data_IF_683369323043
#
_entry.id   IF_683369323043
#
_cell.length_a   1.000
_cell.length_b   1.000
_cell.length_c   1.000
_cell.angle_alpha   90.00
_cell.angle_beta   90.00
_cell.angle_gamma   90.00
#
_symmetry.space_group_name_H-M   'P 1'
#
loop_
_entity.id
_entity.type
_entity.pdbx_description
1 polymer ?
#
# COMPACT_ATOMS: atom_id res chain seq x y z
N UNK A 1 -4.37 13.01 9.97
CA UNK A 1 -6.39 12.48 9.79
C UNK A 1 -5.99 11.10 8.57
N UNK A 2 -6.18 10.21 9.43
CA UNK A 2 -6.52 9.12 8.44
C UNK A 2 -8.28 8.96 7.87
N UNK A 3 -8.05 8.69 6.14
CA UNK A 3 -9.10 9.11 5.36
C UNK A 3 -10.09 7.71 5.92
N UNK A 4 -11.39 8.17 6.56
CA UNK A 4 -11.90 7.15 6.97
C UNK A 4 -13.17 7.24 6.20
N UNK A 5 -13.15 5.75 5.42
CA UNK A 5 -14.06 5.83 4.26
C UNK A 5 -15.84 5.66 4.39
N UNK A 6 -16.47 6.51 4.10
CA UNK A 6 -18.07 6.50 4.26
C UNK A 6 -18.38 6.61 5.24
N UNK A 7 -17.79 7.15 6.30
CA UNK A 7 -19.02 6.72 7.78
C UNK A 7 -19.72 7.97 7.82
N UNK A 8 -20.06 9.10 6.89
CA UNK A 8 -20.92 9.76 6.46
C UNK A 8 -21.43 10.42 5.65
N UNK A 9 -22.82 10.73 5.26
CA UNK A 9 -23.28 10.98 3.87
C UNK A 9 -22.74 12.61 3.53
N UNK A 10 -22.85 12.76 2.06
CA UNK A 10 -23.02 14.17 1.82
C UNK A 10 -23.68 15.44 2.14
N UNK A 11 -24.09 14.72 3.38
CA UNK A 11 -25.15 15.84 4.24
C UNK A 11 -24.35 16.03 5.80
N UNK A 12 -23.39 14.80 5.46
CA UNK A 12 -22.70 14.94 7.04
C UNK A 12 -23.37 14.10 7.80
N UNK A 13 -24.36 12.83 7.33
CA UNK A 13 -25.57 12.35 8.32
C UNK A 13 -24.61 10.92 8.33
N UNK A 14 -25.08 10.06 9.55
CA UNK A 14 -24.42 8.77 9.65
C UNK A 14 -25.79 7.77 9.28
N UNK A 15 -25.15 6.36 8.27
CA UNK A 15 -26.08 5.74 8.31
C UNK A 15 -26.60 4.76 9.57
N UNK A 16 -27.61 4.65 9.17
CA UNK A 16 -28.29 4.13 10.42
C UNK A 16 -28.21 2.66 10.86
N UNK A 17 -28.01 2.13 9.42
CA UNK A 17 -28.13 0.58 9.34
C UNK A 17 -26.89 -0.39 9.01
N UNK A 18 -25.39 0.48 8.99
CA UNK A 18 -24.40 0.37 8.51
C UNK A 18 -23.17 1.03 8.88
N UNK A 19 -21.82 0.55 9.13
CA UNK A 19 -20.74 1.61 10.05
C UNK A 19 -19.93 2.24 8.70
N UNK A 20 -20.20 1.65 7.75
CA UNK A 20 -19.78 2.57 5.94
C UNK A 20 -20.68 2.31 5.23
N UNK A 21 -21.97 2.63 5.46
CA UNK A 21 -22.88 2.37 4.54
C UNK A 21 -22.76 1.67 3.41
N UNK A 22 -23.12 1.88 2.43
CA UNK A 22 -23.04 0.38 1.43
C UNK A 22 -21.98 -0.03 1.08
N UNK A 23 -20.36 0.66 1.43
CA UNK A 23 -19.85 -0.15 1.26
C UNK A 23 -19.64 -1.45 1.95
N UNK A 24 -19.83 -1.56 2.92
CA UNK A 24 -19.91 -3.13 3.91
C UNK A 24 -20.85 -4.16 2.44
N UNK A 25 -21.88 -3.56 1.81
CA UNK A 25 -22.19 -4.61 1.17
C UNK A 25 -21.64 -5.20 0.21
N UNK A 26 -20.82 -3.92 -0.64
CA UNK A 26 -19.78 -4.21 -1.85
C UNK A 26 -19.14 -5.14 -1.05
N UNK A 27 -18.20 -4.86 -0.38
CA UNK A 27 -17.24 -5.30 0.01
C UNK A 27 -17.22 -7.09 1.24
N UNK A 28 -18.69 -7.06 1.57
CA UNK A 28 -18.99 -8.61 1.76
C UNK A 28 -18.76 -8.43 2.79
N UNK A 29 -19.17 -7.59 3.69
CA UNK A 29 -18.36 -7.17 5.55
C UNK A 29 -19.93 -6.52 6.07
N UNK A 30 -19.55 -6.64 7.59
CA UNK A 30 -20.25 -6.13 8.40
C UNK A 30 -19.48 -5.23 9.27
N UNK A 31 -19.38 -3.98 9.66
CA UNK A 31 -18.63 -3.49 10.63
C UNK A 31 -19.37 -3.51 11.80
N UNK A 32 -18.07 -4.12 12.83
CA UNK A 32 -18.51 -4.61 14.33
C UNK A 32 -18.80 -3.48 15.06
N UNK A 33 -17.55 -2.85 15.16
CA UNK A 33 -16.74 -2.31 16.07
C UNK A 33 -15.83 -0.57 15.54
N UNK A 34 -16.00 0.95 15.94
CA UNK A 34 -15.17 1.18 15.47
C UNK A 34 -14.57 1.81 16.58
N UNK A 35 -13.54 2.39 16.71
CA UNK A 35 -12.63 2.39 18.15
C UNK A 35 -11.08 2.67 17.51
N UNK A 36 -10.20 3.82 18.54
CA UNK A 36 -9.01 4.28 18.65
C UNK A 36 -8.19 2.59 19.29
N UNK A 37 -7.49 2.00 18.63
CA UNK A 37 -6.64 1.16 19.06
C UNK A 37 -5.29 1.43 19.29
N UNK A 38 -4.74 2.28 19.44
CA UNK A 38 -3.72 2.48 20.07
C UNK A 38 -3.93 2.67 21.44
N UNK A 39 -2.35 1.87 21.99
CA UNK A 39 -2.27 1.57 23.38
C UNK A 39 -3.23 0.38 23.92
N UNK A 40 -4.43 -0.21 23.02
CA UNK A 40 -5.07 -1.02 23.55
C UNK A 40 -4.62 -2.75 23.94
N UNK A 41 -3.01 -2.97 22.87
CA UNK A 41 -2.12 -4.38 23.07
C UNK A 41 -3.34 -5.12 21.96
N UNK A 42 -3.98 -4.55 20.95
CA UNK A 42 -4.72 -5.30 19.89
C UNK A 42 -3.38 -5.77 19.08
N UNK A 43 -3.40 -6.87 19.22
CA UNK A 43 -2.58 -7.28 17.74
C UNK A 43 -2.61 -8.12 16.73
N UNK A 44 -2.84 -7.72 14.93
CA UNK A 44 -3.35 -8.43 13.84
C UNK A 44 -2.39 -9.19 13.53
N UNK A 45 -3.10 -10.43 13.26
CA UNK A 45 -2.04 -11.03 12.29
C UNK A 45 -2.14 -11.23 10.74
N UNK A 46 -1.61 -11.03 9.84
CA UNK A 46 -1.63 -11.58 8.34
C UNK A 46 -0.55 -11.78 7.78
N UNK A 47 -0.77 -12.81 6.47
CA UNK A 47 0.92 -12.90 5.54
C UNK A 47 2.16 -13.21 6.40
N UNK A 48 1.68 -13.87 7.47
CA UNK A 48 2.90 -14.97 8.64
C UNK A 48 3.09 -13.55 9.89
N UNK A 49 2.78 -12.69 9.26
CA UNK A 49 3.44 -11.50 10.33
C UNK A 49 2.55 -10.91 11.55
N UNK A 50 2.76 -10.85 12.94
CA UNK A 50 2.18 -10.09 13.99
C UNK A 50 2.44 -9.02 14.38
N UNK A 51 1.46 -7.96 14.12
CA UNK A 51 2.07 -6.28 14.47
C UNK A 51 0.94 -6.17 15.60
N UNK A 52 1.25 -4.95 16.01
CA UNK A 52 0.21 -4.09 17.11
C UNK A 52 -0.34 -3.23 15.79
N UNK A 53 -1.74 -3.29 16.17
CA UNK A 53 -2.77 -2.31 15.63
C UNK A 53 -3.12 -0.92 16.13
N UNK A 54 -2.88 0.52 15.59
CA UNK A 54 -3.12 1.51 15.88
C UNK A 54 -3.92 2.22 15.50
N UNK A 55 -4.21 3.53 15.74
CA UNK A 55 -5.15 4.75 15.38
C UNK A 55 -6.52 3.95 15.30
N UNK A 56 -7.05 5.57 14.47
CA UNK A 56 -8.79 4.66 14.53
C UNK A 56 -9.58 3.63 13.69
N UNK A 57 -9.71 2.86 13.82
CA UNK A 57 -9.63 1.44 13.48
C UNK A 57 -11.55 0.80 13.34
N UNK A 58 -11.64 0.36 12.18
CA UNK A 58 -13.23 -0.52 12.09
C UNK A 58 -12.54 -2.09 12.03
N UNK A 59 -13.54 -2.68 12.81
CA UNK A 59 -13.17 -4.09 12.64
C UNK A 59 -14.49 -5.17 12.10
N UNK A 60 -14.18 -6.14 11.33
CA UNK A 60 -15.42 -6.59 10.33
C UNK A 60 -15.26 -8.10 10.88
N UNK A 61 -16.68 -8.36 10.66
CA UNK A 61 -16.91 -9.64 10.13
C UNK A 61 -17.51 -10.09 8.95
N UNK A 62 -17.12 -11.16 7.98
CA UNK A 62 -17.46 -11.18 6.59
C UNK A 62 -19.51 -11.88 6.76
N UNK A 63 -20.06 -11.56 5.89
CA UNK A 63 -21.58 -11.86 5.82
C UNK A 63 -21.02 -13.48 4.84
N UNK A 64 -21.97 -13.94 5.20
CA UNK A 64 -22.15 -15.52 4.71
C UNK A 64 -21.91 -15.13 2.79
N UNK A 65 -21.15 -16.13 2.56
CA UNK A 65 -20.86 -15.98 0.97
C UNK A 65 -20.45 -14.34 0.46
N UNK A 66 -19.49 -13.80 1.51
CA UNK A 66 -19.32 -12.50 1.94
C UNK A 66 -17.30 -12.36 1.36
N UNK A 67 -16.67 -11.33 2.30
CA UNK A 67 -15.46 -11.62 1.97
C UNK A 67 -15.10 -13.09 2.74
N UNK A 68 -13.90 -13.05 2.30
CA UNK A 68 -12.51 -14.18 3.01
C UNK A 68 -11.76 -13.08 3.70
N UNK A 69 -11.66 -13.45 4.68
CA UNK A 69 -10.82 -13.19 5.77
C UNK A 69 -9.33 -13.14 5.50
N UNK A 70 -8.23 -11.90 5.43
CA UNK A 70 -7.02 -12.07 4.78
C UNK A 70 -6.12 -11.93 6.61
N UNK A 71 -6.52 -10.92 7.24
CA UNK A 71 -6.13 -10.63 8.44
C UNK A 71 -6.84 -10.79 9.66
N UNK A 72 -6.96 -11.35 10.40
CA UNK A 72 -7.46 -11.13 11.56
C UNK A 72 -6.83 -10.79 13.33
N UNK A 73 -7.36 -10.42 13.74
CA UNK A 73 -7.35 -9.91 15.57
C UNK A 73 -6.89 -10.89 16.65
N UNK A 74 -5.58 -11.33 16.84
CA UNK A 74 -5.52 -12.22 17.89
C UNK A 74 -5.43 -11.58 19.50
N UNK A 75 -5.25 -10.41 19.71
CA UNK A 75 -4.89 -10.40 20.83
C UNK A 75 -5.43 -8.86 21.17
N UNK A 76 -6.08 -8.15 22.40
CA UNK A 76 -6.70 -7.06 22.55
C UNK A 76 -8.34 -6.97 22.86
N UNK A 77 -8.81 -6.06 22.40
CA UNK A 77 -10.63 -6.23 23.06
C UNK A 77 -11.23 -6.67 21.53
N UNK A 78 -11.26 -7.35 20.67
CA UNK A 78 -11.66 -7.66 19.32
C UNK A 78 -10.66 -8.95 18.60
N UNK A 79 -10.46 -9.81 19.53
CA UNK A 79 -9.96 -11.17 18.88
C UNK A 79 -11.06 -11.88 18.32
N UNK A 80 -10.38 -12.86 17.12
CA UNK A 80 -11.18 -13.32 15.68
C UNK A 80 -12.04 -12.60 15.05
N UNK A 81 -12.26 -10.94 15.18
CA UNK A 81 -12.62 -10.03 14.36
C UNK A 81 -11.86 -10.15 12.93
N UNK A 82 -12.01 -9.88 11.99
CA UNK A 82 -10.90 -9.27 10.55
C UNK A 82 -10.58 -7.88 10.91
N UNK A 83 -9.46 -7.65 10.45
CA UNK A 83 -8.88 -6.29 9.85
C UNK A 83 -8.41 -6.14 8.74
N UNK A 84 -8.28 -6.97 8.10
CA UNK A 84 -7.89 -7.14 6.61
C UNK A 84 -9.14 -8.21 5.89
N UNK A 85 -9.89 -7.87 4.87
CA UNK A 85 -10.58 -8.54 4.09
C UNK A 85 -10.39 -8.36 2.64
N UNK A 86 -11.11 -9.30 2.01
CA UNK A 86 -11.22 -9.85 0.76
C UNK A 86 -12.31 -9.74 -0.51
N UNK A 87 -13.00 -9.17 -0.88
CA UNK A 87 -14.07 -9.69 -1.61
C UNK A 87 -13.85 -9.56 -2.97
N UNK A 88 -14.47 -10.47 -3.72
CA UNK A 88 -14.41 -10.81 -5.65
C UNK A 88 -15.94 -9.71 -5.63
N UNK A 89 -15.33 -8.90 -6.91
CA UNK A 89 -15.88 -8.19 -6.91
C UNK A 89 -16.86 -7.55 -8.62
N UNK A 90 -17.37 -8.45 -9.51
CA UNK A 90 -17.07 -8.61 -10.70
C UNK A 90 -15.84 -9.66 -11.03
N UNK A 91 -15.55 -8.58 -12.28
CA UNK A 91 -13.92 -8.75 -12.60
C UNK A 91 -12.74 -8.43 -11.89
N UNK A 92 -12.73 -7.74 -10.66
CA UNK A 92 -12.28 -6.96 -9.55
C UNK A 92 -12.34 -8.03 -7.77
N UNK A 93 -11.39 -6.69 -7.32
CA UNK A 93 -11.14 -7.44 -5.55
C UNK A 93 -11.54 -6.04 -5.14
N UNK A 94 -12.51 -6.14 -3.89
CA UNK A 94 -12.42 -5.17 -2.79
C UNK A 94 -11.50 -5.79 -1.71
N UNK A 95 -10.19 -4.85 -1.13
CA UNK A 95 -9.55 -5.09 -0.45
C UNK A 95 -10.14 -3.84 1.07
N UNK A 96 -9.77 -4.67 2.23
CA UNK A 96 -10.72 -3.81 3.33
C UNK A 96 -9.36 -3.68 4.36
N UNK A 97 -8.42 -2.75 4.55
CA UNK A 97 -7.99 -2.55 5.89
C UNK A 97 -8.76 -1.75 6.52
N UNK A 98 -9.05 -2.43 7.75
CA UNK A 98 -10.07 -1.36 8.87
C UNK A 98 -9.37 -1.23 9.75
N UNK A 99 -8.07 -1.45 9.76
CA UNK A 99 -7.08 -1.31 10.96
C UNK A 99 -5.50 -0.85 10.90
N UNK A 100 -4.61 0.01 10.85
CA UNK A 100 -3.50 0.32 10.81
C UNK A 100 -2.45 -0.40 11.86
N UNK A 101 -1.56 -1.52 10.68
CA UNK A 101 -0.79 -1.95 11.65
C UNK A 101 0.92 -1.04 11.77
N UNK A 102 1.54 -1.36 13.04
CA UNK A 102 2.35 -0.59 13.57
C UNK A 102 3.49 -0.79 13.95
N UNK A 103 4.61 0.12 14.10
CA UNK A 103 6.04 -0.53 14.34
C UNK A 103 6.65 -1.03 13.06
N UNK A 104 7.99 -1.71 13.47
CA UNK A 104 8.48 -1.99 12.34
C UNK A 104 7.53 -3.55 11.02
N UNK A 105 7.26 -3.58 12.56
CA UNK A 105 6.44 -5.59 11.72
C UNK A 105 5.06 -5.00 11.52
N UNK A 106 4.50 -4.01 11.75
CA UNK A 106 3.41 -2.98 10.98
C UNK A 106 4.11 -2.74 9.21
N UNK A 107 5.04 -2.17 9.40
CA UNK A 107 5.86 -1.63 8.06
C UNK A 107 5.91 -3.06 7.13
N UNK A 108 6.50 -4.45 7.98
CA UNK A 108 6.56 -5.72 7.05
C UNK A 108 5.38 -6.11 6.56
N UNK A 109 4.44 -5.79 7.53
CA UNK A 109 2.69 -6.29 7.20
C UNK A 109 2.43 -5.63 5.79
N UNK A 110 2.62 -3.99 6.04
CA UNK A 110 1.90 -3.62 5.20
C UNK A 110 2.97 -3.86 3.14
N UNK A 111 4.57 -4.14 3.68
CA UNK A 111 4.82 -3.97 2.71
C UNK A 111 4.18 -5.71 2.43
N UNK A 112 4.32 -6.33 2.82
CA UNK A 112 4.03 -7.70 2.22
C UNK A 112 2.49 -7.97 1.91
N UNK A 113 1.10 -7.01 1.85
CA UNK A 113 -0.14 -6.59 1.81
C UNK A 113 0.25 -6.01 0.33
N UNK A 114 0.95 -4.93 0.44
CA UNK A 114 1.42 -4.24 -0.98
C UNK A 114 1.66 -5.12 -2.37
N UNK A 115 2.93 -6.19 -1.76
CA UNK A 115 3.35 -6.67 -2.60
C UNK A 115 2.00 -8.08 -3.50
N UNK A 116 1.61 -8.35 -2.20
CA UNK A 116 0.76 -9.31 -2.71
C UNK A 116 -0.53 -8.89 -3.89
N UNK A 117 -0.89 -7.62 -3.38
CA UNK A 117 -1.82 -7.39 -4.36
C UNK A 117 -1.34 -7.07 -5.52
N UNK A 118 -0.07 -6.63 -5.93
CA UNK A 118 0.52 -5.75 -6.65
C UNK A 118 1.09 -6.65 -7.56
N UNK A 119 1.33 -8.25 -7.03
CA UNK A 119 1.60 -9.52 -7.93
C UNK A 119 0.09 -9.49 -8.63
N UNK A 120 -0.70 -9.69 -7.88
CA UNK A 120 -2.27 -10.38 -8.40
C UNK A 120 -2.80 -9.47 -9.51
N UNK A 121 -2.38 -8.12 -9.41
CA UNK A 121 -2.86 -6.97 -10.19
C UNK A 121 -1.77 -6.99 -11.65
N UNK A 122 -1.12 -7.54 -11.60
CA UNK A 122 0.08 -7.94 -12.45
C UNK A 122 1.08 -6.43 -12.50
N UNK A 123 1.23 -6.18 -11.35
CA UNK A 123 2.09 -4.39 -11.85
C UNK A 123 3.66 -5.22 -11.46
N UNK A 124 4.37 -5.15 -12.67
CA UNK A 124 5.52 -5.19 -13.45
C UNK A 124 6.20 -4.22 -12.88
N UNK A 125 6.30 -3.16 -12.83
CA UNK A 125 7.45 -2.04 -12.84
C UNK A 125 7.65 -1.54 -11.30
N UNK A 126 9.05 -2.27 -11.24
CA UNK A 126 9.74 -2.02 -9.56
C UNK A 126 10.98 -1.12 -9.85
N UNK A 127 10.90 -0.84 -8.89
CA UNK A 127 11.98 -0.13 -8.95
C UNK A 127 13.16 -0.56 -7.05
N UNK A 128 14.24 -1.05 -7.34
CA UNK A 128 15.50 -1.36 -6.05
C UNK A 128 15.89 -0.09 -5.89
N UNK A 129 15.96 0.52 -4.68
CA UNK A 129 15.80 2.00 -4.02
C UNK A 129 16.66 1.85 -2.71
N UNK A 130 17.74 2.83 -2.11
CA UNK A 130 17.91 2.97 -0.54
C UNK A 130 16.89 3.85 -0.26
N UNK A 131 16.49 2.96 1.14
CA UNK A 131 15.49 4.29 2.09
C UNK A 131 16.18 5.74 1.80
N UNK A 132 15.04 6.77 2.16
CA UNK A 132 15.34 7.89 1.00
C UNK A 132 14.93 7.97 -0.05
N UNK A 133 15.05 7.31 -1.25
CA UNK A 133 15.37 7.77 -2.07
C UNK A 133 13.98 7.23 -3.18
N UNK A 134 13.54 8.03 -4.03
CA UNK A 134 12.13 7.47 -4.81
C UNK A 134 12.21 7.32 -6.73
N UNK A 135 11.92 6.25 -6.95
CA UNK A 135 11.43 6.29 -8.81
C UNK A 135 9.84 6.82 -9.05
N UNK A 136 10.10 7.44 -9.58
CA UNK A 136 8.28 8.27 -10.61
C UNK A 136 8.99 7.91 -12.24
N UNK A 137 8.59 6.89 -12.50
CA UNK A 137 8.29 6.31 -14.09
C UNK A 137 7.62 7.25 -14.87
N UNK A 138 7.94 8.06 -16.29
CA UNK A 138 6.70 8.89 -16.80
C UNK A 138 6.91 7.67 -18.12
N UNK A 139 6.47 8.03 -18.88
CA UNK A 139 6.05 7.42 -20.16
C UNK A 139 5.68 8.49 -21.52
N UNK A 140 6.58 8.92 -22.03
CA UNK A 140 6.32 9.27 -23.01
C UNK A 140 5.18 9.14 -24.21
N UNK A 141 5.00 9.69 -24.82
CA UNK A 141 3.74 9.13 -26.22
C UNK A 141 4.55 8.50 -27.17
N UNK A 142 5.89 8.18 -27.54
CA UNK A 142 6.85 7.07 -28.47
C UNK A 142 6.90 6.23 -27.63
N UNK A 143 6.51 5.49 -26.47
CA UNK A 143 6.45 4.91 -25.12
C UNK A 143 8.09 4.48 -24.86
N UNK A 144 8.56 6.14 -24.72
CA UNK A 144 10.04 6.13 -24.07
C UNK A 144 9.85 6.17 -22.75
N UNK A 145 10.17 5.39 -21.82
CA UNK A 145 9.72 5.50 -20.14
C UNK A 145 11.08 6.21 -19.75
N UNK A 146 10.94 7.14 -18.42
CA UNK A 146 11.96 8.35 -18.00
C UNK A 146 11.63 8.03 -16.34
N UNK A 147 12.88 7.42 -16.01
CA UNK A 147 12.61 7.28 -14.48
C UNK A 147 13.32 8.79 -14.06
N UNK A 148 12.44 9.49 -13.30
CA UNK A 148 12.75 10.49 -12.40
C UNK A 148 13.00 9.69 -11.16
N UNK A 149 14.29 10.35 -10.36
CA UNK A 149 14.95 9.50 -9.07
C UNK A 149 15.32 10.83 -8.58
N UNK A 150 14.78 10.69 -7.27
CA UNK A 150 15.27 11.42 -6.21
C UNK A 150 15.69 11.55 -4.71
N UNK A 151 16.89 11.73 -4.19
CA UNK A 151 17.06 11.32 -2.80
C UNK A 151 16.33 12.26 -2.10
N UNK A 152 15.13 12.41 -1.18
CA UNK A 152 14.39 13.01 -0.49
C UNK A 152 14.77 13.08 1.31
N UNK A 153 16.30 12.47 1.37
CA UNK A 153 16.43 12.25 3.14
C UNK A 153 17.92 13.37 2.85
N UNK A 154 18.66 13.58 2.58
CA UNK A 154 19.80 14.13 2.20
C UNK A 154 20.95 13.55 3.06
N UNK A 155 20.45 12.21 2.55
CA UNK A 155 21.56 11.26 3.08
C UNK A 155 22.36 10.87 1.48
N UNK A 156 21.70 10.84 0.52
CA UNK A 156 22.40 10.24 -0.56
C UNK A 156 21.55 8.62 -0.81
N UNK A 157 22.04 8.25 -2.08
CA UNK A 157 21.08 7.23 -2.24
C UNK A 157 21.98 6.18 -3.39
N UNK A 158 20.92 5.27 -3.68
CA UNK A 158 21.24 4.78 -4.81
C UNK A 158 19.68 3.89 -5.60
N UNK A 159 19.96 3.85 -6.91
CA UNK A 159 18.35 2.89 -7.76
C UNK A 159 19.42 1.67 -8.66
N UNK A 160 18.91 1.17 -8.87
CA UNK A 160 19.43 -0.17 -9.25
C UNK A 160 18.73 0.09 -10.79
N UNK A 161 19.29 0.44 -11.74
CA UNK A 161 18.75 0.26 -13.37
C UNK A 161 18.62 -1.05 -14.01
N UNK A 162 17.50 -1.65 -14.43
CA UNK A 162 17.43 -2.77 -15.18
C UNK A 162 18.02 -2.76 -16.61
N UNK A 163 18.40 -1.62 -17.15
CA UNK A 163 18.41 -1.92 -18.63
C UNK A 163 19.44 -0.69 -18.70
N UNK A 164 20.19 0.15 -19.62
CA UNK A 164 21.19 0.68 -20.07
C UNK A 164 20.44 1.95 -19.75
N UNK A 165 20.80 2.96 -19.57
CA UNK A 165 19.79 4.45 -19.78
C UNK A 165 20.96 5.71 -19.68
N UNK A 166 20.39 6.46 -20.17
CA UNK A 166 20.85 7.79 -20.38
C UNK A 166 20.30 9.16 -19.61
N UNK A 167 21.16 9.94 -18.98
CA UNK A 167 20.90 10.73 -18.64
C UNK A 167 20.08 11.94 -19.57
N UNK A 168 18.72 12.40 -19.02
CA UNK A 168 18.10 13.21 -19.95
C UNK A 168 18.60 14.84 -19.89
N UNK A 169 19.21 15.12 -18.89
CA UNK A 169 19.70 16.79 -18.59
C UNK A 169 21.36 16.46 -19.12
N UNK A 170 22.18 15.54 -18.62
CA UNK A 170 23.63 15.72 -19.01
C UNK A 170 24.13 14.66 -20.04
N UNK A 171 23.17 13.48 -20.68
CA UNK A 171 23.87 13.14 -21.71
C UNK A 171 24.82 12.04 -20.77
N UNK A 172 25.18 11.71 -19.87
CA UNK A 172 25.38 10.34 -19.60
C UNK A 172 25.13 9.44 -19.44
N UNK A 173 25.59 8.34 -20.11
CA UNK A 173 25.18 6.89 -20.16
C UNK A 173 25.41 6.01 -18.96
N UNK A 174 24.84 5.40 -18.47
CA UNK A 174 25.15 4.67 -17.24
C UNK A 174 24.59 3.08 -17.87
N UNK A 175 25.24 2.35 -17.08
CA UNK A 175 25.28 0.75 -17.46
C UNK A 175 23.46 0.03 -16.76
N UNK A 176 23.32 -1.10 -16.66
CA UNK A 176 22.81 -2.06 -16.17
C UNK A 176 23.14 -1.79 -14.75
N UNK A 177 22.68 -1.91 -13.07
CA UNK A 177 22.96 -2.03 -12.46
C UNK A 177 22.83 -0.52 -11.34
N UNK A 178 23.38 -0.87 -9.92
CA UNK A 178 23.65 0.64 -9.12
C UNK A 178 23.93 2.01 -9.85
N UNK A 179 22.98 2.54 -9.58
CA UNK A 179 23.46 4.06 -9.52
C UNK A 179 23.51 5.13 -8.35
N UNK A 180 24.22 6.02 -8.07
CA UNK A 180 24.30 6.61 -7.12
C UNK A 180 23.43 7.88 -7.18
N UNK A 181 23.29 8.81 -6.22
CA UNK A 181 22.03 9.28 -6.13
C UNK A 181 22.91 10.73 -4.54
N UNK A 182 23.33 12.03 -5.18
CA UNK A 182 24.15 12.57 -3.96
C UNK A 182 22.70 12.93 -3.07
N UNK A 183 23.26 13.59 -2.06
CA UNK A 183 21.91 14.32 -1.11
C UNK A 183 21.28 15.16 -1.38
N UNK A 184 20.78 14.63 -1.31
CA UNK A 184 18.86 15.84 -2.25
C UNK A 184 19.24 16.22 -4.08
N UNK A 185 19.85 15.20 -4.38
CA UNK A 185 20.12 14.56 -5.95
C UNK A 185 19.05 14.39 -6.64
N UNK A 186 19.44 14.41 -7.76
CA UNK A 186 18.45 13.56 -8.43
C UNK A 186 18.67 13.51 -9.82
N UNK A 187 18.33 12.75 -10.96
CA UNK A 187 18.37 11.97 -11.77
C UNK A 187 16.96 11.86 -12.51
N UNK A 188 17.46 12.37 -13.91
CA UNK A 188 16.40 11.56 -15.22
C UNK A 188 16.68 10.75 -15.93
N UNK A 189 16.70 9.16 -16.10
CA UNK A 189 17.26 8.26 -16.57
C UNK A 189 16.22 7.77 -17.94
N UNK A 190 16.54 7.91 -18.93
CA UNK A 190 15.68 7.51 -20.22
C UNK A 190 16.34 6.04 -20.30
N UNK A 191 15.68 5.29 -20.11
CA UNK A 191 15.52 3.94 -19.92
C UNK A 191 15.60 3.40 -21.82
N UNK A 192 16.79 2.75 -22.15
CA UNK A 192 16.88 1.92 -23.63
C UNK A 192 16.16 1.15 -23.81
N UNK A 193 15.17 0.40 -22.75
CA UNK A 193 14.46 -0.55 -23.50
C UNK A 193 13.04 0.19 -22.41
N UNK A 194 11.78 -0.28 -22.90
CA UNK A 194 10.30 0.37 -22.35
C UNK A 194 10.77 -0.87 -21.19
N UNK A 195 9.74 -0.88 -20.18
CA UNK A 195 9.50 -1.47 -18.99
C UNK A 195 8.06 -2.06 -19.35
N UNK A 196 8.01 -3.36 -20.23
CA UNK A 196 6.50 -3.64 -20.45
C UNK A 196 6.47 -5.31 -19.98
#
# INVERSE_FOLDING_TARGET
MQPLLRIITEEHTIPTDAGLGELEKLAGVKTVYMYPMDGTGSIGRAFGVSAPLSLWSAVFQPLESGASVVGEISEGLTPGLAFVTEHRHGLGKIVMLGSMPSGEEGDAMLRQLIRHYADEAGVTVRSDVTPGTLVAPRCGASGQTVWFIVNMDGRGGSVTLPCQGTDALTGDEFPPGQVAVEPFGYKAIRLNLPLF
#
